data_IF_733552364118
#
_entry.id   IF_733552364118
#
_cell.length_a   1.000
_cell.length_b   1.000
_cell.length_c   1.000
_cell.angle_alpha   90.00
_cell.angle_beta   90.00
_cell.angle_gamma   90.00
#
_symmetry.space_group_name_H-M   'P 1'
#
loop_
_entity.id
_entity.type
_entity.pdbx_description
1 polymer ?
#
# COMPACT_ATOMS: atom_id res chain seq x y z
N UNK A 1 1.78 -25.49 20.70
CA UNK A 1 0.76 -25.03 20.12
C UNK A 1 0.39 -24.06 18.87
N UNK A 2 1.29 -24.25 17.78
CA UNK A 2 1.76 -23.24 17.11
C UNK A 2 1.51 -23.87 15.72
N UNK A 3 1.25 -25.16 15.23
CA UNK A 3 1.45 -25.33 14.28
C UNK A 3 -0.16 -25.41 13.57
N UNK A 4 -1.00 -25.50 14.51
CA UNK A 4 -2.72 -25.68 14.56
C UNK A 4 -3.49 -24.28 14.36
N UNK A 5 -2.65 -22.95 14.74
CA UNK A 5 -3.03 -21.54 13.89
C UNK A 5 -2.52 -21.51 12.48
N UNK A 6 -1.64 -22.01 12.43
CA UNK A 6 -0.63 -21.83 10.88
C UNK A 6 -1.73 -22.85 9.87
N UNK A 7 -1.80 -23.86 9.98
CA UNK A 7 -2.74 -24.79 8.94
C UNK A 7 -4.14 -23.64 8.82
N UNK A 8 -5.09 -23.57 9.71
CA UNK A 8 -6.23 -23.33 9.62
C UNK A 8 -6.24 -21.49 8.88
N UNK A 9 -4.72 -20.63 9.07
CA UNK A 9 -4.24 -19.91 8.52
C UNK A 9 -4.16 -20.10 6.83
N UNK A 10 -3.60 -20.86 6.46
CA UNK A 10 -3.19 -21.29 5.10
C UNK A 10 -4.61 -21.87 4.40
N UNK A 11 -5.35 -23.11 5.43
CA UNK A 11 -6.47 -23.11 4.53
C UNK A 11 -7.38 -22.09 4.52
N UNK A 12 -8.11 -21.09 5.48
CA UNK A 12 -8.64 -19.95 5.33
C UNK A 12 -8.32 -19.03 4.30
N UNK A 13 -7.02 -18.54 4.45
CA UNK A 13 -5.85 -17.74 2.65
C UNK A 13 -6.57 -18.42 1.17
N UNK A 14 -6.93 -19.50 1.63
CA UNK A 14 -7.15 -20.34 0.24
C UNK A 14 -8.58 -20.14 0.00
N UNK A 15 -9.59 -20.53 0.86
CA UNK A 15 -10.93 -20.26 0.38
C UNK A 15 -11.50 -18.97 0.66
N UNK A 16 -10.81 -18.15 1.65
CA UNK A 16 -11.43 -16.79 1.40
C UNK A 16 -10.74 -15.38 0.84
N UNK A 17 -9.58 -16.13 -0.32
CA UNK A 17 -8.66 -14.99 -1.11
C UNK A 17 -9.62 -14.14 -1.94
N UNK A 18 -10.52 -14.52 -2.65
CA UNK A 18 -11.34 -13.39 -3.45
C UNK A 18 -11.78 -12.27 -2.01
N UNK A 19 -11.77 -12.32 -1.08
CA UNK A 19 -12.50 -11.62 -0.59
C UNK A 19 -11.26 -10.75 0.34
N UNK A 20 -10.02 -11.68 0.61
CA UNK A 20 -8.96 -11.01 0.66
C UNK A 20 -8.38 -10.04 -0.43
N UNK A 21 -8.59 -10.32 -1.27
CA UNK A 21 -8.19 -9.41 -2.64
C UNK A 21 -8.91 -7.98 -2.64
N UNK A 22 -10.07 -8.50 -2.34
CA UNK A 22 -11.29 -6.91 -2.36
C UNK A 22 -10.85 -6.25 -1.23
N UNK A 23 -10.93 -6.57 0.08
CA UNK A 23 -9.98 -5.47 1.17
C UNK A 23 -9.08 -5.39 1.05
N UNK A 24 -7.80 -5.71 0.28
CA UNK A 24 -6.73 -5.13 0.02
C UNK A 24 -6.67 -4.11 -0.79
N UNK A 25 -7.71 -4.04 -1.77
CA UNK A 25 -8.04 -3.36 -3.05
C UNK A 25 -8.51 -1.99 -2.31
N UNK A 26 -9.61 -2.50 -1.72
CA UNK A 26 -10.19 -1.50 -0.77
C UNK A 26 -9.42 -0.55 0.17
N UNK A 27 -8.75 -1.20 0.99
CA UNK A 27 -7.46 -0.87 1.76
C UNK A 27 -6.65 -0.35 1.16
N UNK A 28 -5.61 -0.34 0.06
CA UNK A 28 -4.80 0.43 -0.82
C UNK A 28 -5.55 2.01 -1.47
N UNK A 29 -7.40 1.40 -2.04
CA UNK A 29 -8.00 2.76 -2.19
C UNK A 29 -8.20 3.40 -1.45
N UNK A 30 -8.30 3.55 0.10
CA UNK A 30 -7.99 4.58 0.74
C UNK A 30 -7.34 4.93 1.61
N UNK A 31 -6.05 4.10 1.50
CA UNK A 31 -5.18 4.93 1.94
C UNK A 31 -4.13 5.54 0.51
N UNK A 32 -4.34 5.42 -0.51
CA UNK A 32 -4.05 5.97 -1.12
C UNK A 32 -5.15 7.41 -1.47
N UNK A 33 -6.17 7.29 -1.58
CA UNK A 33 -7.21 9.00 -1.37
C UNK A 33 -6.66 9.36 -0.08
N UNK A 34 -6.13 8.96 1.34
CA UNK A 34 -5.72 9.57 1.71
C UNK A 34 -4.32 10.38 1.74
N UNK A 35 -3.64 10.02 0.99
CA UNK A 35 -2.33 10.61 0.60
C UNK A 35 -2.41 11.83 -0.21
N UNK A 36 -3.33 11.72 -1.02
CA UNK A 36 -3.78 12.40 -2.26
C UNK A 36 -4.87 13.47 -1.21
N UNK A 37 -5.37 14.01 -0.32
CA UNK A 37 -6.22 14.04 -0.02
C UNK A 37 -5.83 15.81 0.48
N UNK A 38 -4.73 16.16 0.35
CA UNK A 38 -4.05 16.98 1.14
C UNK A 38 -3.22 17.89 -0.80
N UNK A 39 -3.54 18.63 -1.12
CA UNK A 39 -2.64 19.68 -2.37
C UNK A 39 -1.26 19.91 -2.05
N UNK A 40 -0.01 19.19 -2.44
CA UNK A 40 1.15 19.69 -2.29
C UNK A 40 1.15 21.12 -2.45
N UNK A 41 2.28 21.59 -1.31
CA UNK A 41 2.72 22.84 -1.49
C UNK A 41 3.62 23.34 -2.47
N UNK A 42 3.21 24.17 -3.37
CA UNK A 42 4.31 24.86 -4.59
C UNK A 42 5.27 25.72 -3.62
N UNK A 43 6.27 25.48 -3.93
CA UNK A 43 7.84 25.93 -3.80
C UNK A 43 8.08 27.09 -4.25
N UNK A 44 7.60 28.61 -4.11
CA UNK A 44 7.57 29.68 -5.29
C UNK A 44 8.73 30.38 -4.49
N UNK A 45 9.66 31.35 -5.18
CA UNK A 45 10.62 32.21 -4.94
C UNK A 45 10.39 33.07 -4.18
N UNK A 46 8.94 33.15 -3.44
CA UNK A 46 8.62 34.15 -2.94
C UNK A 46 8.52 34.19 -1.31
N UNK A 47 8.70 32.62 -0.98
CA UNK A 47 8.43 31.82 0.21
C UNK A 47 9.71 31.58 0.51
N UNK A 48 10.31 32.08 1.91
CA UNK A 48 11.03 31.53 2.77
C UNK A 48 11.13 30.36 3.48
N UNK A 49 11.75 29.54 3.40
CA UNK A 49 11.46 28.02 4.18
C UNK A 49 12.77 28.47 5.13
N UNK A 50 12.29 28.38 6.53
CA UNK A 50 13.33 28.21 7.63
C UNK A 50 14.69 26.55 7.33
N UNK A 51 13.66 25.52 7.07
CA UNK A 51 13.88 24.11 6.78
C UNK A 51 14.22 23.82 5.54
N UNK A 52 14.87 23.51 4.88
CA UNK A 52 14.70 22.56 3.34
C UNK A 52 14.01 21.32 3.33
N UNK A 53 14.53 21.19 4.46
CA UNK A 53 14.10 19.26 4.47
C UNK A 53 12.55 19.54 4.80
N UNK A 54 11.84 19.82 5.63
CA UNK A 54 10.75 20.17 5.50
C UNK A 54 9.81 20.63 4.66
N UNK A 55 10.35 21.66 3.80
CA UNK A 55 9.66 21.97 2.51
C UNK A 55 9.90 21.21 1.32
N UNK A 56 10.24 20.67 1.03
CA UNK A 56 11.17 19.53 0.34
C UNK A 56 9.64 18.20 0.87
N UNK A 57 9.63 17.95 2.04
CA UNK A 57 8.31 16.82 2.58
C UNK A 57 6.58 17.65 2.09
N UNK A 58 6.68 18.97 2.15
CA UNK A 58 5.32 19.55 2.14
C UNK A 58 5.18 20.03 0.65
N UNK A 59 6.32 20.09 -0.39
CA UNK A 59 6.21 20.19 -1.79
C UNK A 59 5.98 18.67 -2.33
N UNK A 60 6.19 17.71 -1.33
CA UNK A 60 6.00 16.44 -1.45
C UNK A 60 4.26 15.88 -1.16
N UNK A 61 3.59 16.42 -0.74
CA UNK A 61 2.42 16.08 0.06
C UNK A 61 2.35 15.46 1.01
N UNK A 62 3.65 15.35 1.88
CA UNK A 62 4.11 14.68 3.28
C UNK A 62 3.75 15.52 4.31
N UNK A 63 2.73 15.52 5.09
CA UNK A 63 2.80 16.36 6.48
C UNK A 63 2.51 15.86 7.97
N UNK A 64 2.74 14.76 8.02
CA UNK A 64 2.92 13.76 9.25
C UNK A 64 3.16 12.22 8.90
N UNK A 65 3.65 12.09 10.31
CA UNK A 65 3.50 10.51 10.09
C UNK A 65 3.07 9.19 9.57
N UNK A 66 1.80 9.69 9.40
CA UNK A 66 0.25 9.26 8.65
C UNK A 66 0.46 9.04 7.47
N UNK A 67 1.39 9.86 7.06
CA UNK A 67 1.33 9.42 5.51
C UNK A 67 2.56 8.60 4.96
N UNK A 68 3.98 8.62 5.80
CA UNK A 68 5.25 7.01 5.96
C UNK A 68 4.27 6.07 6.65
N UNK A 69 3.27 5.92 7.35
CA UNK A 69 2.72 4.79 7.72
C UNK A 69 1.98 3.90 7.30
N UNK A 70 1.13 5.43 5.81
CA UNK A 70 -0.05 4.89 5.00
C UNK A 70 1.06 4.10 3.94
N UNK A 71 2.07 4.97 3.12
CA UNK A 71 3.19 4.58 2.01
C UNK A 71 3.42 3.01 2.69
N UNK A 72 3.71 2.98 3.96
CA UNK A 72 4.57 1.46 4.30
C UNK A 72 3.22 0.58 4.11
N UNK A 73 2.11 0.85 4.84
CA UNK A 73 1.09 -0.54 4.49
C UNK A 73 0.82 -0.23 3.56
N UNK A 74 -0.12 0.57 2.58
CA UNK A 74 -0.20 0.29 1.36
C UNK A 74 0.89 -0.50 0.40
N UNK A 75 1.84 -0.57 0.90
CA UNK A 75 3.21 -1.49 -0.08
C UNK A 75 3.56 -3.08 0.75
N UNK A 76 3.27 -3.04 2.12
CA UNK A 76 2.59 -4.62 2.21
C UNK A 76 1.36 -5.58 1.79
N UNK A 77 0.46 -4.20 1.86
CA UNK A 77 -0.97 -5.07 1.34
C UNK A 77 -0.94 -5.13 -0.16
N UNK A 78 0.05 -4.75 -0.77
CA UNK A 78 0.70 -4.90 -2.40
C UNK A 78 1.49 -6.10 -2.01
N UNK A 79 2.34 -6.30 -1.38
CA UNK A 79 2.67 -7.66 -1.27
C UNK A 79 2.08 -8.99 -0.85
N UNK A 80 1.35 -8.54 0.05
CA UNK A 80 0.26 -10.01 0.48
C UNK A 80 -0.53 -9.85 -0.73
N UNK A 81 -1.31 -9.04 -1.68
CA UNK A 81 -2.30 -9.42 -2.73
C UNK A 81 -1.16 -10.14 -4.05
N UNK A 82 -0.34 -9.85 -4.35
CA UNK A 82 1.16 -10.37 -4.88
C UNK A 82 1.45 -12.18 -4.31
N UNK A 83 1.54 -12.11 -3.46
CA UNK A 83 1.88 -13.04 -2.70
C UNK A 83 0.76 -14.46 -2.45
N UNK A 84 -0.83 -13.82 -2.66
CA UNK A 84 -1.78 -14.31 -1.52
C UNK A 84 -2.84 -14.66 -3.09
N UNK A 85 -3.11 -13.98 -3.79
CA UNK A 85 -3.93 -12.99 -5.06
C UNK A 85 -3.58 -13.80 -6.32
N UNK A 86 -2.51 -14.06 -6.76
CA UNK A 86 -1.99 -14.69 -8.06
C UNK A 86 -2.73 -16.31 -9.16
N UNK A 87 -3.01 -17.04 -7.99
CA UNK A 87 -3.73 -18.01 -8.31
C UNK A 87 -5.42 -18.02 -8.85
N UNK A 88 -6.32 -17.40 -9.04
CA UNK A 88 -7.50 -17.02 -9.33
C UNK A 88 -7.55 -17.24 -10.80
N UNK A 89 -8.10 -18.60 -11.82
CA UNK A 89 -8.35 -18.62 -12.65
C UNK A 89 -9.99 -18.22 -12.24
N UNK A 90 -11.02 -17.47 -13.57
CA UNK A 90 -12.05 -17.19 -13.68
C UNK A 90 -12.92 -17.75 -12.61
N UNK A 91 -13.16 -18.30 -11.82
CA UNK A 91 -14.30 -19.52 -11.53
C UNK A 91 -14.59 -19.78 -10.13
N UNK A 92 -16.11 -19.42 -10.49
CA UNK A 92 -17.59 -20.10 -9.80
C UNK A 92 -18.06 -18.31 -8.83
N UNK A 93 -18.93 -17.98 -8.92
CA UNK A 93 -19.40 -17.44 -7.98
C UNK A 93 -20.42 -18.36 -7.35
N UNK A 94 -19.96 -18.22 -5.67
CA UNK A 94 -20.95 -19.09 -4.82
C UNK A 94 -21.28 -17.58 -4.39
N UNK A 95 -23.12 -17.39 -4.54
CA UNK A 95 -23.64 -16.02 -4.35
C UNK A 95 -24.27 -16.53 -2.45
N UNK A 96 -23.06 -15.94 -1.75
CA UNK A 96 -23.92 -15.79 -0.02
C UNK A 96 -23.80 -14.58 -0.04
N UNK A 97 -25.31 -14.66 0.10
CA UNK A 97 -26.31 -13.74 0.40
C UNK A 97 -25.91 -12.84 1.55
N UNK A 98 -25.53 -11.95 2.27
CA UNK A 98 -25.46 -11.66 3.56
C UNK A 98 -25.38 -9.57 3.14
N UNK A 99 -25.09 -9.23 3.84
CA UNK A 99 -25.66 -7.58 3.83
C UNK A 99 -25.10 -6.83 3.07
N UNK A 100 -26.00 -5.96 1.96
CA UNK A 100 -25.57 -4.96 0.91
C UNK A 100 -25.03 -3.49 2.02
N UNK A 101 -23.75 -3.48 2.20
CA UNK A 101 -23.07 -2.68 1.77
C UNK A 101 -22.48 -1.51 0.44
N UNK A 102 -22.96 -1.09 0.49
CA UNK A 102 -22.89 -0.44 -0.66
C UNK A 102 -21.44 -0.43 -2.01
N UNK A 103 -21.84 -2.14 -2.99
CA UNK A 103 -20.88 -2.37 -3.84
C UNK A 103 -21.24 -1.04 -5.00
N UNK A 104 -20.00 0.46 -4.67
CA UNK A 104 -20.00 0.99 -6.24
C UNK A 104 -19.31 0.04 -7.15
N UNK A 105 -20.21 -0.34 -8.21
CA UNK A 105 -19.97 -1.17 -9.28
C UNK A 105 -19.69 0.64 -10.08
N UNK A 106 -18.16 0.94 -9.89
CA UNK A 106 -17.53 2.11 -10.71
C UNK A 106 -16.92 0.43 -11.59
N UNK A 107 -16.74 0.70 -13.02
CA UNK A 107 -15.50 0.10 -13.63
C UNK A 107 -14.07 0.75 -13.42
N UNK A 108 -13.47 0.53 -12.26
CA UNK A 108 -12.34 1.10 -11.85
C UNK A 108 -11.37 -0.29 -12.37
N UNK A 109 -10.20 0.65 -13.07
CA UNK A 109 -9.15 -0.66 -14.01
C UNK A 109 -8.92 -1.37 -12.55
N UNK A 110 -8.43 -2.96 -12.99
CA UNK A 110 -8.01 -3.84 -11.60
C UNK A 110 -6.47 -2.80 -11.10
N UNK A 111 -6.73 -3.04 -9.44
CA UNK A 111 -5.83 -2.16 -9.26
C UNK A 111 -4.30 -3.14 -9.13
N UNK A 112 -3.03 -2.64 -10.14
CA UNK A 112 -2.13 -3.29 -10.19
C UNK A 112 -1.20 -3.04 -8.96
N UNK A 113 -1.13 -4.34 -8.19
CA UNK A 113 -0.20 -4.56 -6.77
C UNK A 113 0.60 -4.20 -7.15
N UNK A 114 1.56 -4.73 -7.89
CA UNK A 114 3.15 -4.65 -8.56
C UNK A 114 3.49 -3.24 -7.92
N UNK A 115 2.94 -2.43 -9.63
CA UNK A 115 3.12 -0.66 -9.86
C UNK A 115 2.87 -0.06 -8.84
N UNK A 116 1.77 -0.02 -7.87
CA UNK A 116 1.33 0.53 -6.56
C UNK A 116 2.10 0.73 -5.67
N UNK A 117 2.81 -0.61 -5.49
CA UNK A 117 3.72 -0.79 -4.39
C UNK A 117 5.20 -0.63 -4.35
N UNK A 118 5.19 -1.09 -5.46
CA UNK A 118 6.92 -0.33 -5.81
C UNK A 118 6.66 1.27 -5.91
N UNK A 119 5.77 1.69 -6.47
CA UNK A 119 5.54 3.51 -6.90
C UNK A 119 5.49 4.32 -5.68
N UNK A 120 4.94 3.35 -4.65
CA UNK A 120 4.67 3.82 -2.78
C UNK A 120 5.69 3.65 -2.10
N UNK A 121 6.33 2.95 -2.09
CA UNK A 121 8.04 1.89 -1.13
C UNK A 121 8.91 2.93 -1.73
N UNK A 122 9.13 3.09 -2.94
CA UNK A 122 10.05 3.75 -3.27
C UNK A 122 10.31 5.41 -3.20
N UNK A 123 9.15 5.89 -2.98
CA UNK A 123 9.09 6.97 -2.50
C UNK A 123 9.32 7.14 -0.73
N UNK A 124 8.61 6.04 0.13
CA UNK A 124 8.57 5.76 1.09
C UNK A 124 10.36 5.96 1.36
N UNK A 125 11.30 5.04 1.38
CA UNK A 125 12.48 4.99 0.96
C UNK A 125 12.96 6.37 0.89
N UNK A 126 12.79 6.64 -0.09
CA UNK A 126 13.54 8.31 -0.49
C UNK A 126 13.58 9.32 0.23
N UNK A 127 12.25 9.55 0.59
CA UNK A 127 11.63 10.16 2.04
C UNK A 127 12.37 9.98 3.53
N UNK A 128 12.43 8.53 4.31
CA UNK A 128 12.79 8.49 5.31
C UNK A 128 14.62 8.75 5.28
N UNK A 129 14.83 8.09 3.99
CA UNK A 129 16.59 8.46 3.65
C UNK A 129 17.25 9.94 3.39
N UNK A 130 16.08 10.36 2.97
CA UNK A 130 16.39 11.71 2.03
C UNK A 130 16.12 12.93 3.61
N UNK A 131 15.06 13.15 3.28
CA UNK A 131 14.45 15.03 4.45
C UNK A 131 13.93 14.16 6.08
N UNK A 132 13.81 13.10 6.36
CA UNK A 132 13.85 12.18 7.23
C UNK A 132 14.90 11.40 8.00
N UNK A 133 16.30 11.30 7.63
CA UNK A 133 17.29 10.67 7.67
C UNK A 133 17.68 11.11 9.06
N UNK A 134 17.57 12.02 9.83
CA UNK A 134 17.54 11.88 11.33
C UNK A 134 16.43 11.61 12.30
N UNK A 135 15.32 11.23 11.58
CA UNK A 135 14.37 10.56 12.47
C UNK A 135 14.20 9.06 12.52
N UNK A 136 15.23 8.00 12.27
CA UNK A 136 15.39 6.96 12.09
C UNK A 136 14.40 6.10 11.76
N UNK A 137 13.46 6.30 10.73
CA UNK A 137 12.65 5.51 10.26
C UNK A 137 13.16 4.18 9.37
N UNK A 138 12.56 3.48 9.40
CA UNK A 138 12.90 1.94 9.08
C UNK A 138 12.73 1.78 7.76
N UNK A 139 13.56 1.21 6.97
CA UNK A 139 13.99 0.98 5.55
C UNK A 139 13.94 -0.31 5.16
N UNK A 140 14.35 -0.92 5.84
CA UNK A 140 14.73 -2.32 5.47
C UNK A 140 13.45 -3.10 4.95
N UNK A 141 12.37 -3.65 5.48
CA UNK A 141 11.09 -3.80 5.20
C UNK A 141 10.95 -3.59 3.61
N UNK A 142 10.69 -2.04 3.55
CA UNK A 142 10.61 -1.71 2.30
C UNK A 142 11.23 -1.84 1.38
N UNK A 143 12.61 -2.11 1.62
CA UNK A 143 13.88 -2.69 0.41
C UNK A 143 13.55 -4.29 0.14
N UNK A 144 13.06 -4.73 1.29
CA UNK A 144 12.77 -6.33 1.18
C UNK A 144 11.50 -6.78 0.36
N UNK A 145 10.23 -6.32 0.66
CA UNK A 145 9.57 -5.98 -0.26
C UNK A 145 9.41 -5.32 -1.69
N UNK A 146 10.20 -4.24 -2.29
CA UNK A 146 10.78 -3.98 -3.01
C UNK A 146 11.66 -4.76 -4.17
N UNK A 147 12.19 -5.67 -2.96
CA UNK A 147 13.31 -6.46 -3.46
C UNK A 147 12.03 -8.02 -4.28
N UNK A 148 11.67 -8.11 -3.55
CA UNK A 148 10.09 -8.86 -3.47
C UNK A 148 9.70 -8.77 -5.27
N UNK A 149 9.42 -7.33 -5.09
CA UNK A 149 8.39 -7.07 -6.68
C UNK A 149 9.42 -7.32 -7.53
N UNK A 150 10.59 -6.99 -7.79
CA UNK A 150 11.75 -7.50 -8.44
C UNK A 150 11.86 -8.93 -9.06
N UNK A 151 11.88 -10.06 -8.19
CA UNK A 151 12.08 -11.19 -8.58
C UNK A 151 10.76 -12.12 -8.83
N UNK A 152 9.39 -11.48 -8.36
CA UNK A 152 8.17 -11.65 -8.82
C UNK A 152 7.42 -12.26 -10.00
N UNK A 153 8.74 -12.09 -11.33
CA UNK A 153 8.41 -11.93 -12.12
C UNK A 153 9.06 -13.57 -13.00
N UNK A 154 9.60 -14.39 -12.72
CA UNK A 154 9.73 -15.50 -12.86
C UNK A 154 8.54 -17.07 -12.69
#
# INVERSE_FOLDING_TARGET
MYCHSLTKRREWLMRKSSLLKEYLVDGISYLLQMLNYRCPIQVNEGVSFQDLDTAKLLSEGIFSDIHLLAMMYSGEMCYWGLKHCTDQQPGNHEVDTGVSGASYTTHKEPLDFREVGEKILKKYVSVCEGPLKEQEWNTTNAKQILNFFQHCCN
#
